data_IF_338576614420
#
_entry.id   IF_338576614420
#
_cell.length_a   1.000
_cell.length_b   1.000
_cell.length_c   1.000
_cell.angle_alpha   90.00
_cell.angle_beta   90.00
_cell.angle_gamma   90.00
#
_symmetry.space_group_name_H-M   'P 1'
#
loop_
_entity.id
_entity.type
_entity.pdbx_description
1 polymer ?
#
# COMPACT_ATOMS: atom_id res chain seq x y z
N UNK A 1 -15.00 11.50 -4.89
CA UNK A 1 -14.54 12.30 -3.01
C UNK A 1 -13.61 13.81 -3.24
N UNK A 2 -13.76 13.92 -2.14
CA UNK A 2 -12.52 14.81 -1.69
C UNK A 2 -10.67 14.90 -1.33
N UNK A 3 -9.71 15.59 -1.22
CA UNK A 3 -8.65 15.23 -1.14
C UNK A 3 -8.67 14.94 0.25
N UNK A 4 -9.91 15.25 1.04
CA UNK A 4 -9.74 15.74 2.32
C UNK A 4 -10.21 14.28 3.49
N UNK A 5 -10.79 13.82 2.21
CA UNK A 5 -11.57 12.50 2.57
C UNK A 5 -10.60 11.43 2.35
N UNK A 6 -9.37 11.37 1.88
CA UNK A 6 -8.37 10.10 1.49
C UNK A 6 -7.62 10.46 2.48
N UNK A 7 -7.21 9.25 3.26
CA UNK A 7 -6.12 8.91 4.06
C UNK A 7 -5.23 7.89 3.77
N UNK A 8 -4.03 8.45 3.85
CA UNK A 8 -3.00 6.68 3.45
C UNK A 8 -3.47 5.51 4.13
N UNK A 9 -3.29 4.54 3.91
CA UNK A 9 -3.89 3.36 4.07
C UNK A 9 -5.32 2.80 4.22
N UNK A 10 -5.92 3.96 3.72
CA UNK A 10 -7.82 3.67 3.87
C UNK A 10 -7.92 2.51 2.55
N UNK A 11 -8.99 2.26 2.74
CA UNK A 11 -9.68 0.99 1.78
C UNK A 11 -10.63 2.06 0.74
N UNK A 12 -10.98 1.82 -0.27
CA UNK A 12 -11.77 2.70 -1.89
C UNK A 12 -11.54 1.95 -2.77
N UNK A 13 -13.02 2.17 -2.85
CA UNK A 13 -13.54 1.41 -4.34
C UNK A 13 -12.92 2.45 -5.20
N UNK A 14 -12.78 2.12 -5.67
CA UNK A 14 -12.09 2.92 -7.20
C UNK A 14 -12.36 2.43 -8.53
N UNK A 15 -12.54 3.14 -9.77
CA UNK A 15 -12.89 2.70 -11.26
C UNK A 15 -11.23 3.38 -12.24
N UNK A 16 -10.96 2.32 -13.16
CA UNK A 16 -10.06 2.88 -13.99
C UNK A 16 -10.83 3.57 -15.15
N UNK A 17 -10.39 4.15 -15.61
CA UNK A 17 -11.14 5.06 -16.82
C UNK A 17 -10.75 4.33 -18.30
N UNK A 18 -9.73 3.79 -18.42
CA UNK A 18 -9.29 2.86 -19.81
C UNK A 18 -8.46 1.45 -18.86
N UNK A 19 -7.90 1.39 -18.14
CA UNK A 19 -6.80 0.44 -17.30
C UNK A 19 -7.42 -1.23 -17.20
N UNK A 20 -8.97 -0.63 -16.48
CA UNK A 20 -9.99 -2.05 -15.93
C UNK A 20 -11.21 -1.50 -16.39
N UNK A 21 -12.22 -2.54 -16.85
CA UNK A 21 -13.17 -2.54 -17.21
C UNK A 21 -14.16 -2.47 -15.95
N UNK A 22 -14.05 -3.28 -14.98
CA UNK A 22 -14.62 -3.27 -13.69
C UNK A 22 -14.05 -2.30 -12.67
N UNK A 23 -14.91 -2.09 -11.42
CA UNK A 23 -15.20 -1.34 -10.20
C UNK A 23 -14.01 -2.09 -9.49
N UNK A 24 -12.97 -1.77 -8.76
CA UNK A 24 -11.82 -2.87 -7.82
C UNK A 24 -11.73 -1.94 -6.67
N UNK A 25 -11.45 -2.63 -5.65
CA UNK A 25 -10.86 -2.07 -4.51
C UNK A 25 -9.51 -2.30 -4.28
N UNK A 26 -9.20 -0.82 -3.61
CA UNK A 26 -7.68 -0.81 -3.25
C UNK A 26 -6.84 0.04 -1.87
N UNK A 27 -6.10 -0.01 -1.58
CA UNK A 27 -5.65 0.92 -0.74
C UNK A 27 -4.49 1.96 -0.91
N UNK A 28 -5.09 3.03 0.06
CA UNK A 28 -4.47 4.49 -0.79
C UNK A 28 -2.79 4.29 0.17
N UNK A 29 -1.50 3.61 -1.01
CA UNK A 29 -0.39 4.52 -0.94
C UNK A 29 -0.04 5.80 -0.64
N UNK A 30 -0.32 6.54 -1.67
CA UNK A 30 0.31 7.75 -1.95
C UNK A 30 -0.71 8.22 -2.54
N UNK A 31 -0.75 10.07 -2.04
CA UNK A 31 -1.93 10.94 -2.30
C UNK A 31 -1.54 11.98 -2.84
N UNK A 32 -1.71 12.29 -4.33
CA UNK A 32 -1.52 13.33 -4.66
C UNK A 32 -2.18 14.80 -4.86
N UNK A 33 -2.26 15.96 -5.58
CA UNK A 33 -3.08 16.94 -5.82
C UNK A 33 -4.52 16.28 -6.18
N UNK A 34 -4.52 15.86 -7.15
CA UNK A 34 -6.02 15.44 -7.99
C UNK A 34 -6.09 13.82 -8.09
N UNK A 35 -5.11 12.82 -7.85
CA UNK A 35 -5.05 11.39 -7.62
C UNK A 35 -4.55 11.20 -6.66
N UNK A 36 -4.93 9.70 -6.19
CA UNK A 36 -4.26 8.51 -5.26
C UNK A 36 -3.65 7.46 -5.91
N UNK A 37 -2.58 6.87 -5.71
CA UNK A 37 -1.73 5.82 -6.04
C UNK A 37 -2.25 4.58 -4.86
N UNK A 38 -3.20 3.60 -5.95
CA UNK A 38 -3.50 2.74 -4.90
C UNK A 38 -3.32 1.25 -4.77
N UNK A 39 -2.79 0.75 -4.29
CA UNK A 39 -2.72 -0.97 -4.47
C UNK A 39 -4.17 -1.86 -4.41
N UNK A 40 -3.94 -2.36 -5.48
CA UNK A 40 -5.31 -3.10 -5.85
C UNK A 40 -5.40 -4.55 -4.65
N UNK A 41 -6.35 -4.80 -3.91
CA UNK A 41 -6.92 -5.73 -3.09
C UNK A 41 -7.83 -6.43 -3.17
N UNK A 42 -8.42 -6.25 -4.28
CA UNK A 42 -9.91 -7.04 -4.94
C UNK A 42 -10.18 -6.13 -6.18
N UNK A 43 -9.92 -7.22 -7.11
CA UNK A 43 -10.34 -6.99 -8.64
C UNK A 43 -11.71 -8.07 -9.22
N UNK A 44 -11.71 -8.06 -10.33
CA UNK A 44 -12.75 -8.94 -10.69
C UNK A 44 -11.63 -10.01 -11.85
N UNK A 45 -12.14 -10.86 -12.02
CA UNK A 45 -10.88 -12.04 -12.93
C UNK A 45 -11.09 -11.97 -14.45
N UNK A 46 -12.02 -10.82 -14.71
CA UNK A 46 -11.81 -10.35 -16.32
C UNK A 46 -10.86 -9.47 -16.37
N UNK A 47 -10.33 -8.90 -15.38
CA UNK A 47 -9.42 -7.70 -15.15
C UNK A 47 -7.79 -8.08 -14.49
N UNK A 48 -8.28 -9.28 -14.31
CA UNK A 48 -6.96 -9.98 -13.51
C UNK A 48 -5.29 -9.85 -14.39
N UNK A 49 -5.52 -10.18 -16.27
CA UNK A 49 -4.16 -9.73 -16.66
C UNK A 49 -3.83 -8.26 -16.55
N UNK A 50 -4.79 -7.31 -16.95
CA UNK A 50 -4.62 -6.05 -16.80
C UNK A 50 -3.77 -5.59 -15.28
N UNK A 51 -4.52 -6.07 -14.13
CA UNK A 51 -4.16 -5.98 -12.66
C UNK A 51 -2.60 -6.67 -12.92
N UNK A 52 -2.31 -7.62 -13.56
CA UNK A 52 -1.20 -7.96 -13.04
C UNK A 52 0.22 -7.14 -13.64
N UNK A 53 -0.59 -6.15 -14.92
CA UNK A 53 0.62 -5.99 -16.07
C UNK A 53 0.97 -4.46 -15.38
N UNK A 54 -0.24 -4.13 -14.72
CA UNK A 54 0.17 -3.03 -13.56
C UNK A 54 0.75 -3.05 -11.99
N UNK A 55 1.08 -4.33 -11.80
CA UNK A 55 2.00 -4.72 -10.86
C UNK A 55 1.15 -4.42 -9.37
N UNK A 56 -0.66 -4.59 -9.33
CA UNK A 56 -1.40 -4.27 -8.49
C UNK A 56 -1.05 -2.76 -8.03
N UNK A 57 -0.68 -1.53 -8.84
CA UNK A 57 -0.71 -0.53 -8.48
C UNK A 57 -1.13 0.30 -9.68
N UNK A 58 -2.31 1.07 -8.76
CA UNK A 58 -3.03 2.27 -9.71
C UNK A 58 -3.17 3.64 -9.51
N UNK A 59 -2.86 4.54 -10.22
CA UNK A 59 -2.69 6.00 -9.85
C UNK A 59 -4.49 6.48 -10.82
N UNK A 60 -5.43 7.09 -9.83
CA UNK A 60 -6.58 6.68 -10.10
C UNK A 60 -6.84 8.44 -9.28
N UNK A 61 -7.98 9.09 -9.99
CA UNK A 61 -8.18 10.55 -10.20
C UNK A 61 -9.42 10.54 -8.85
N UNK A 62 -9.24 11.18 -7.74
CA UNK A 62 -10.18 11.31 -6.73
C UNK A 62 -11.77 11.60 -7.45
N UNK A 63 -12.06 11.89 -8.48
CA UNK A 63 -13.44 11.72 -9.29
C UNK A 63 -13.84 10.64 -9.16
N UNK A 64 -12.84 9.24 -9.31
CA UNK A 64 -13.44 8.07 -10.28
C UNK A 64 -13.32 6.99 -9.00
N UNK A 65 -13.13 7.59 -7.43
CA UNK A 65 -13.09 7.01 -6.45
C UNK A 65 -14.03 7.18 -5.67
N UNK A 66 -14.52 6.26 -4.95
CA UNK A 66 -15.77 6.13 -3.84
C UNK A 66 -14.84 5.41 -2.20
N UNK A 67 -15.01 6.36 -1.42
CA UNK A 67 -15.53 5.74 -0.46
C UNK A 67 -15.82 4.58 -0.03
N UNK A 68 -15.12 2.87 -0.15
CA UNK A 68 -15.18 1.54 0.22
C UNK A 68 -16.19 1.92 1.86
N UNK A 69 -17.03 1.37 1.56
CA UNK A 69 -18.66 1.53 2.99
C UNK A 69 -17.54 1.00 4.50
N UNK A 70 -16.70 1.98 5.08
CA UNK A 70 -16.22 1.93 6.22
C UNK A 70 -16.97 2.80 6.76
N UNK A 71 -18.06 2.15 8.11
CA UNK A 71 -19.00 2.82 8.55
C UNK A 71 -19.12 4.63 8.78
N UNK A 72 -20.22 4.95 8.99
CA UNK A 72 -20.49 6.20 9.27
C UNK A 72 -19.81 6.05 11.14
N UNK A 73 -19.03 6.97 11.39
CA UNK A 73 -18.49 7.75 12.16
C UNK A 73 -16.91 7.34 12.80
N UNK A 74 -16.11 8.10 12.55
CA UNK A 74 -15.15 8.36 13.37
C UNK A 74 -14.95 10.44 13.19
N UNK A 75 -16.27 11.18 13.46
CA UNK A 75 -16.10 12.74 13.78
C UNK A 75 -15.77 13.02 15.56
N UNK A 76 -14.52 12.77 15.15
CA UNK A 76 -14.04 12.90 16.80
C UNK A 76 -12.57 12.12 16.99
N UNK A 77 -11.23 12.79 16.45
CA UNK A 77 -10.53 13.59 17.52
C UNK A 77 -9.54 14.93 16.74
N UNK A 78 -9.95 16.05 16.77
CA UNK A 78 -9.57 17.13 17.31
C UNK A 78 -8.11 17.14 17.75
N UNK A 79 -7.64 18.34 16.96
CA UNK A 79 -6.69 19.18 17.57
C UNK A 79 -4.69 19.10 17.66
N UNK A 80 -4.41 19.70 16.72
CA UNK A 80 -3.03 19.67 16.81
C UNK A 80 -2.32 19.80 18.77
N UNK A 81 -1.06 18.72 18.79
CA UNK A 81 -0.06 18.83 19.83
C UNK A 81 0.98 18.33 19.34
N UNK A 82 2.13 18.92 18.98
CA UNK A 82 3.30 18.66 18.90
C UNK A 82 3.94 18.59 20.27
N UNK A 83 4.52 17.50 20.74
CA UNK A 83 4.99 16.77 21.54
C UNK A 83 6.74 16.68 21.14
N UNK A 84 7.77 17.82 20.88
CA UNK A 84 8.99 17.01 20.40
C UNK A 84 9.65 16.67 21.89
N UNK A 85 9.55 15.30 22.30
CA UNK A 85 10.72 14.71 23.21
C UNK A 85 11.88 14.34 21.95
N UNK A 86 12.86 15.10 22.41
CA UNK A 86 14.40 14.85 22.70
C UNK A 86 14.22 13.90 23.49
N UNK A 87 15.14 12.69 23.52
CA UNK A 87 16.62 12.74 23.19
C UNK A 87 17.45 11.56 23.28
N UNK A 88 18.35 11.12 22.40
CA UNK A 88 19.48 10.25 22.37
C UNK A 88 19.31 9.26 21.87
N UNK A 89 20.81 8.21 21.20
CA UNK A 89 20.16 7.15 20.42
C UNK A 89 21.27 5.89 21.88
N UNK A 90 20.70 4.83 21.07
CA UNK A 90 21.31 3.68 21.39
C UNK A 90 22.14 2.80 20.29
N UNK A 91 22.79 2.72 19.57
CA UNK A 91 23.60 1.90 18.85
C UNK A 91 23.93 0.82 19.43
N UNK A 92 23.69 -0.65 18.98
CA UNK A 92 25.05 -1.51 19.02
C UNK A 92 24.39 -2.68 17.66
N UNK A 93 25.21 -2.37 16.88
CA UNK A 93 25.59 -2.88 15.65
C UNK A 93 26.21 -4.27 16.07
N UNK A 94 27.12 -5.36 14.95
CA UNK A 94 27.88 -5.69 14.94
C UNK A 94 27.24 -7.62 15.80
N UNK A 95 28.05 -8.97 15.37
CA UNK A 95 28.43 -9.07 14.31
C UNK A 95 28.31 -11.04 14.14
N UNK A 96 28.55 -11.40 13.02
CA UNK A 96 28.85 -12.52 12.69
C UNK A 96 28.95 -13.76 13.73
N UNK A 97 28.22 -15.35 13.58
CA UNK A 97 28.77 -16.36 13.30
C UNK A 97 28.07 -16.98 12.17
N UNK A 98 28.31 -17.46 11.15
CA UNK A 98 29.19 -18.28 10.47
C UNK A 98 29.11 -19.68 10.43
N UNK A 99 28.99 -20.79 9.17
CA UNK A 99 29.47 -21.75 9.11
C UNK A 99 29.01 -22.98 9.72
N UNK A 100 28.04 -23.81 8.80
CA UNK A 100 28.08 -25.25 8.64
C UNK A 100 27.08 -25.30 7.44
N UNK A 101 27.10 -26.15 6.59
CA UNK A 101 27.74 -27.28 5.45
C UNK A 101 28.32 -27.96 4.60
N UNK A 102 29.14 -28.64 5.05
CA UNK A 102 30.17 -28.67 4.10
C UNK A 102 29.57 -30.25 3.30
N UNK A 103 28.93 -29.94 1.74
CA UNK A 103 28.83 -30.76 0.97
C UNK A 103 29.83 -31.98 1.10
N UNK A 104 30.09 -33.32 1.11
CA UNK A 104 31.05 -34.16 0.95
C UNK A 104 31.44 -34.51 -0.67
N UNK A 105 32.87 -34.57 -0.40
CA UNK A 105 33.29 -35.02 -1.96
C UNK A 105 33.10 -36.36 -1.76
N UNK A 106 32.83 -36.89 -3.51
CA UNK A 106 32.85 -37.97 -3.76
C UNK A 106 33.42 -38.23 -5.16
N UNK A 107 34.70 -38.31 -5.39
CA UNK A 107 35.60 -38.85 -6.38
C UNK A 107 35.07 -40.57 -6.66
N UNK A 108 34.78 -40.66 -7.93
CA UNK A 108 35.02 -42.34 -8.30
C UNK A 108 34.18 -42.67 -9.26
N UNK A 109 34.81 -42.42 -10.83
CA UNK A 109 34.99 -43.79 -11.75
C UNK A 109 35.84 -43.33 -12.64
#
# INVERSE_FOLDING_TARGET
>A
MKKADVELGAVVNAKSEEELKKQFQGTVEKIYENSALLAITSFDDVDAAAVSDLNYKLVVNFKNMKPARAAKKAKALSTNNVTIEKMAPTMKADDKDKKEKKAPAKKSK
#
